data_IF_107022742563
#
_entry.id   IF_107022742563
#
_cell.length_a   1.000
_cell.length_b   1.000
_cell.length_c   1.000
_cell.angle_alpha   90.00
_cell.angle_beta   90.00
_cell.angle_gamma   90.00
#
_symmetry.space_group_name_H-M   'P 1'
#
loop_
_entity.id
_entity.type
_entity.pdbx_description
1 polymer ?
#
# COMPACT_ATOMS: atom_id res chain seq x y z
N UNK A 1 -14.85 6.39 -10.61
CA UNK A 1 -13.89 6.13 -10.56
C UNK A 1 -13.77 4.83 -9.15
N UNK A 2 -13.09 3.65 -9.50
CA UNK A 2 -13.44 2.65 -8.67
C UNK A 2 -12.60 2.61 -7.43
N UNK A 3 -12.27 2.59 -6.48
CA UNK A 3 -11.46 2.08 -5.45
C UNK A 3 -10.25 1.89 -5.52
N UNK A 4 -9.92 0.85 -6.34
CA UNK A 4 -9.00 -0.02 -7.05
C UNK A 4 -8.50 1.22 -7.87
N UNK A 5 -9.02 1.72 -8.95
CA UNK A 5 -8.25 2.53 -9.74
C UNK A 5 -7.57 3.92 -8.79
N UNK A 6 -7.97 4.39 -7.54
CA UNK A 6 -7.49 5.18 -6.21
C UNK A 6 -6.34 4.71 -5.91
N UNK A 7 -6.44 3.60 -4.95
CA UNK A 7 -5.48 2.92 -4.48
C UNK A 7 -4.38 2.67 -5.53
N UNK A 8 -4.34 2.08 -6.33
CA UNK A 8 -3.28 2.24 -8.19
C UNK A 8 -2.78 3.46 -7.68
N UNK A 9 -3.24 4.87 -7.69
CA UNK A 9 -3.06 6.01 -8.35
C UNK A 9 -2.41 6.33 -7.01
N UNK A 10 -2.61 5.84 -5.57
CA UNK A 10 -1.79 6.06 -4.33
C UNK A 10 -0.35 5.57 -4.31
N UNK A 11 -0.56 4.26 -5.29
CA UNK A 11 0.62 3.27 -5.20
C UNK A 11 1.89 4.20 -6.07
N UNK A 12 1.09 4.48 -7.37
CA UNK A 12 1.58 5.17 -8.17
C UNK A 12 2.85 6.39 -7.72
N UNK A 13 1.77 7.03 -7.25
CA UNK A 13 2.54 8.71 -6.75
C UNK A 13 3.26 8.43 -6.12
N UNK A 14 2.98 7.38 -4.87
CA UNK A 14 4.29 6.92 -3.93
C UNK A 14 5.76 6.26 -4.62
N UNK A 15 5.69 5.44 -5.67
CA UNK A 15 6.56 4.67 -6.22
C UNK A 15 7.38 6.01 -7.09
N UNK A 16 7.19 7.06 -7.77
CA UNK A 16 7.29 8.09 -8.13
C UNK A 16 8.68 8.55 -7.75
N UNK A 17 8.26 8.64 -6.17
CA UNK A 17 9.44 9.65 -5.00
C UNK A 17 10.58 8.43 -4.73
N UNK A 18 10.78 7.16 -5.26
CA UNK A 18 11.68 6.20 -5.20
C UNK A 18 12.37 5.86 -6.17
N UNK A 19 13.49 6.71 -7.20
CA UNK A 19 13.61 6.63 -8.38
C UNK A 19 14.14 5.24 -8.75
N UNK A 20 13.92 4.55 -9.60
CA UNK A 20 14.45 3.01 -9.84
C UNK A 20 13.39 1.91 -9.79
N UNK A 21 12.49 2.31 -9.03
CA UNK A 21 11.74 1.22 -8.55
C UNK A 21 10.17 1.22 -9.51
N UNK A 22 9.87 2.22 -10.22
CA UNK A 22 8.84 2.50 -10.94
C UNK A 22 8.94 1.55 -12.48
N UNK A 23 7.39 0.58 -12.52
CA UNK A 23 7.56 -0.30 -13.73
C UNK A 23 6.27 0.05 -14.46
N UNK A 24 6.28 0.62 -15.73
CA UNK A 24 4.74 0.44 -16.35
C UNK A 24 4.02 -0.71 -16.42
N UNK A 25 4.69 -2.10 -15.40
CA UNK A 25 3.58 -3.06 -15.41
C UNK A 25 2.93 -3.33 -14.12
N UNK A 26 4.01 -2.70 -13.08
CA UNK A 26 3.18 -2.29 -11.69
C UNK A 26 1.99 -1.64 -11.36
N UNK A 27 1.30 -0.95 -11.84
CA UNK A 27 -0.11 -0.90 -11.78
C UNK A 27 -1.08 -1.50 -11.74
N UNK A 28 -0.75 -2.26 -13.25
CA UNK A 28 -1.61 -3.20 -13.69
C UNK A 28 -1.20 -4.99 -12.48
N UNK A 29 -0.18 -5.43 -11.95
CA UNK A 29 0.15 -5.95 -11.61
C UNK A 29 -0.91 -5.98 -10.06
N UNK A 30 -0.47 -4.66 -9.39
CA UNK A 30 -1.30 -4.49 -7.76
C UNK A 30 -2.79 -4.18 -7.97
N UNK A 31 -3.31 -3.85 -9.31
CA UNK A 31 -4.48 -3.69 -9.83
C UNK A 31 -5.45 -5.63 -9.58
N UNK A 32 -4.37 -6.08 -10.42
CA UNK A 32 -4.59 -7.78 -10.13
C UNK A 32 -4.87 -8.11 -8.83
N UNK A 33 -3.52 -7.96 -7.99
CA UNK A 33 -3.49 -8.38 -6.83
C UNK A 33 -4.86 -8.22 -5.55
N UNK A 34 -4.75 -6.86 -5.98
CA UNK A 34 -6.51 -5.95 -5.14
C UNK A 34 -7.84 -7.22 -5.48
N UNK A 35 -7.32 -7.34 -6.54
CA UNK A 35 -9.08 -8.00 -7.24
C UNK A 35 -8.92 -9.57 -6.78
N UNK A 36 -7.76 -9.73 -6.73
CA UNK A 36 -7.33 -11.12 -6.06
C UNK A 36 -7.47 -11.28 -4.67
N UNK A 37 -8.13 -10.54 -3.82
CA UNK A 37 -7.66 -10.24 -2.23
C UNK A 37 -9.43 -10.61 -2.04
N UNK A 38 -10.00 -10.18 -3.09
CA UNK A 38 -11.48 -10.24 -3.04
C UNK A 38 -12.50 -9.61 -1.77
N UNK A 39 -11.83 -7.94 -1.39
CA UNK A 39 -12.47 -7.91 -0.42
C UNK A 39 -13.59 -7.68 -0.17
N UNK A 40 -14.76 -8.21 1.33
CA UNK A 40 -15.99 -8.06 1.24
C UNK A 40 -16.34 -6.71 1.18
N UNK A 41 -17.94 -6.35 0.82
CA UNK A 41 -18.32 -4.87 1.42
C UNK A 41 -18.17 -4.00 2.26
N UNK A 42 -17.66 -4.61 3.59
CA UNK A 42 -17.38 -3.98 4.56
C UNK A 42 -15.73 -3.20 4.56
N UNK A 43 -15.09 -3.90 3.43
CA UNK A 43 -13.42 -4.27 3.93
C UNK A 43 -13.46 -2.81 2.50
N UNK A 44 -14.62 -2.71 1.83
CA UNK A 44 -14.22 -2.04 0.62
C UNK A 44 -15.04 -0.72 1.29
N UNK A 45 -16.25 -0.56 2.28
CA UNK A 45 -16.72 0.66 2.46
C UNK A 45 -15.29 1.73 3.60
N UNK A 46 -14.23 0.53 4.34
CA UNK A 46 -13.21 0.74 4.71
C UNK A 46 -12.11 1.40 4.05
N UNK A 47 -11.94 0.77 2.88
CA UNK A 47 -11.02 1.41 1.78
C UNK A 47 -11.42 2.47 0.90
N UNK A 48 -13.18 2.67 0.67
CA UNK A 48 -12.96 4.20 0.55
C UNK A 48 -13.00 5.39 1.61
N UNK A 49 -13.08 4.96 3.26
CA UNK A 49 -13.05 5.82 4.06
C UNK A 49 -11.88 6.36 4.64
N UNK A 50 -10.84 5.25 4.24
CA UNK A 50 -9.17 5.21 3.98
C UNK A 50 -8.85 6.21 2.75
N UNK A 51 -9.45 6.20 1.52
CA UNK A 51 -8.96 7.07 0.60
C UNK A 51 -9.49 8.33 0.96
N UNK A 52 -10.34 8.53 1.75
CA UNK A 52 -11.25 9.96 1.79
C UNK A 52 -10.42 10.48 2.83
N UNK A 53 -9.89 9.79 4.10
CA UNK A 53 -9.57 11.01 5.13
C UNK A 53 -7.91 10.05 5.74
N UNK A 54 -7.61 9.26 5.11
CA UNK A 54 -6.18 8.57 5.39
C UNK A 54 -5.24 8.38 4.40
N UNK A 55 -5.71 9.02 3.25
CA UNK A 55 -4.72 8.67 1.81
C UNK A 55 -3.71 8.65 2.24
N UNK A 56 -3.30 9.70 2.82
CA UNK A 56 -1.91 10.17 3.31
C UNK A 56 -1.01 9.64 4.43
N UNK A 57 -1.74 8.74 5.21
CA UNK A 57 -1.24 8.53 6.10
C UNK A 57 -0.77 6.40 5.48
N UNK A 58 -1.99 6.21 4.47
CA UNK A 58 -1.73 4.82 3.67
C UNK A 58 -0.32 4.97 2.53
N UNK A 59 -0.10 5.94 2.31
CA UNK A 59 1.38 6.80 1.12
C UNK A 59 2.63 6.17 2.12
N UNK A 60 2.19 7.13 3.45
CA UNK A 60 3.27 7.37 4.07
C UNK A 60 3.71 5.98 4.76
N UNK A 61 2.62 5.04 5.43
CA UNK A 61 3.03 3.73 6.04
C UNK A 61 3.28 2.76 4.91
N UNK A 62 3.13 3.26 3.56
CA UNK A 62 4.28 2.30 2.19
C UNK A 62 5.53 2.78 2.14
N UNK A 63 5.78 4.53 2.15
CA UNK A 63 6.82 5.32 1.70
C UNK A 63 7.67 4.73 2.92
N UNK A 64 7.41 4.49 4.17
CA UNK A 64 8.38 4.24 5.45
C UNK A 64 8.78 3.03 4.98
N UNK A 65 8.07 2.04 5.07
CA UNK A 65 8.72 0.64 5.03
C UNK A 65 9.52 0.64 3.75
N UNK A 66 9.32 1.07 2.95
CA UNK A 66 10.50 0.66 1.14
C UNK A 66 11.60 1.39 1.92
N UNK A 67 11.37 2.85 2.40
CA UNK A 67 12.63 3.32 2.88
C UNK A 67 13.41 2.40 4.00
N UNK A 68 12.48 2.61 4.91
CA UNK A 68 13.69 1.27 6.04
C UNK A 68 13.93 -0.13 5.46
N UNK A 69 14.09 -0.53 4.01
CA UNK A 69 14.13 -1.44 3.17
C UNK A 69 15.90 -1.18 2.65
N UNK A 70 15.53 -0.23 1.75
CA UNK A 70 16.23 0.72 0.86
C UNK A 70 17.32 1.26 1.79
N UNK A 71 17.16 1.96 3.00
CA UNK A 71 18.38 2.21 4.10
C UNK A 71 19.18 1.26 4.64
N UNK A 72 18.64 0.28 4.62
CA UNK A 72 19.71 -1.15 4.77
C UNK A 72 20.74 -1.68 3.70
N UNK A 73 20.64 -0.95 2.60
CA UNK A 73 21.37 -1.06 1.62
C UNK A 73 23.16 -0.57 1.86
N UNK A 74 24.33 -1.36 1.67
CA UNK A 74 25.28 -0.42 1.73
C UNK A 74 25.94 0.30 1.17
N UNK A 75 25.44 0.44 -0.16
CA UNK A 75 25.75 1.56 -1.49
C UNK A 75 24.75 1.96 -2.26
N UNK A 76 24.84 3.06 -2.55
CA UNK A 76 24.55 3.51 -3.72
C UNK A 76 24.41 3.14 -5.18
N UNK A 77 25.45 1.85 -5.24
CA UNK A 77 25.26 0.88 -6.33
C UNK A 77 24.57 -0.24 -6.23
N UNK A 78 24.34 -0.68 -4.70
CA UNK A 78 23.51 -1.94 -4.71
C UNK A 78 22.66 -1.55 -4.53
N UNK A 79 21.73 0.08 -3.93
CA UNK A 79 20.22 0.34 -4.08
C UNK A 79 20.08 0.61 -5.48
N UNK A 80 20.68 0.49 -6.50
CA UNK A 80 20.38 1.17 -7.68
C UNK A 80 19.79 -0.12 -8.44
N UNK A 81 20.90 -1.40 -8.20
CA UNK A 81 20.77 -2.61 -8.90
C UNK A 81 19.50 -3.39 -8.35
N UNK A 82 19.23 -3.11 -6.63
CA UNK A 82 18.28 -3.60 -5.51
C UNK A 82 16.83 -3.27 -6.68
N UNK A 83 16.74 -2.05 -6.78
CA UNK A 83 15.52 -1.10 -7.14
C UNK A 83 15.03 -1.50 -8.36
N UNK A 84 16.06 -1.78 -9.55
CA UNK A 84 15.43 -2.44 -10.99
C UNK A 84 15.29 -4.08 -10.69
N UNK A 85 15.48 -4.64 -9.39
CA UNK A 85 15.04 -6.14 -9.79
C UNK A 85 13.48 -6.48 -9.49
N UNK A 86 13.07 -7.49 -10.07
CA UNK A 86 11.61 -7.61 -10.01
C UNK A 86 11.08 -8.29 -8.82
N UNK A 87 12.10 -8.60 -7.95
CA UNK A 87 11.51 -8.84 -6.53
C UNK A 87 11.52 -7.77 -5.48
N UNK A 88 12.10 -6.88 -6.02
CA UNK A 88 11.43 -5.74 -4.71
C UNK A 88 10.01 -5.10 -5.57
N UNK A 89 10.24 -5.10 -6.83
CA UNK A 89 8.64 -4.57 -7.50
C UNK A 89 7.53 -5.13 -6.50
N UNK A 90 7.66 -6.76 -6.79
CA UNK A 90 6.99 -7.57 -6.24
C UNK A 90 6.93 -7.49 -4.89
N UNK A 91 7.49 -7.39 -4.03
CA UNK A 91 7.85 -6.82 -2.61
C UNK A 91 6.74 -5.28 -2.46
N UNK A 92 7.42 -4.39 -3.19
CA UNK A 92 6.56 -3.39 -3.16
C UNK A 92 5.19 -3.52 -2.92
N UNK A 93 4.51 -4.41 -3.77
CA UNK A 93 3.05 -4.52 -3.90
C UNK A 93 2.65 -4.98 -2.71
N UNK A 94 2.95 -6.12 -2.70
CA UNK A 94 3.26 -6.82 -0.93
C UNK A 94 2.60 -5.59 0.10
N UNK A 95 3.99 -5.27 0.15
CA UNK A 95 4.09 -4.16 1.45
C UNK A 95 2.66 -3.08 1.14
N UNK A 96 2.74 -2.58 -0.15
CA UNK A 96 1.25 -1.48 -0.26
C UNK A 96 -0.02 -2.24 0.30
N UNK A 97 -0.08 -3.72 -0.16
CA UNK A 97 -1.18 -4.58 0.25
C UNK A 97 -1.07 -4.40 2.07
N UNK A 98 -0.33 -4.67 2.31
CA UNK A 98 -0.02 -5.36 3.56
C UNK A 98 -0.15 -3.66 4.71
N UNK A 99 -0.16 -2.56 4.43
CA UNK A 99 -0.75 -1.55 4.98
C UNK A 99 -1.74 -1.13 4.70
N UNK A 100 -2.51 -1.10 3.44
CA UNK A 100 -3.86 -1.35 3.33
C UNK A 100 -4.66 -2.29 4.57
N UNK A 101 -4.33 -3.37 4.05
CA UNK A 101 -5.01 -4.52 4.94
C UNK A 101 -4.71 -3.56 6.97
N UNK A 102 -3.34 -3.51 7.33
CA UNK A 102 -2.95 -3.33 8.72
C UNK A 102 -4.32 -1.99 9.11
N UNK A 103 -4.62 -0.89 7.88
CA UNK A 103 -5.51 0.02 8.34
C UNK A 103 -7.01 -0.56 8.09
N UNK A 104 -6.80 -1.14 7.37
CA UNK A 104 -8.88 -1.95 7.88
C UNK A 104 -8.68 -2.71 8.83
N UNK A 105 -8.23 -3.51 9.34
CA UNK A 105 -8.15 -4.13 10.52
C UNK A 105 -8.04 -3.13 12.16
N UNK A 106 -7.42 -1.72 11.49
CA UNK A 106 -7.66 -0.69 12.60
C UNK A 106 -9.39 -0.26 12.40
N UNK A 107 -9.52 0.16 11.29
CA UNK A 107 -10.75 0.11 11.13
C UNK A 107 -12.03 -0.69 12.16
N UNK A 108 -11.87 -1.77 11.68
CA UNK A 108 -12.10 -3.08 12.35
C UNK A 108 -12.66 -3.07 14.02
N UNK A 109 -11.01 -2.97 14.29
CA UNK A 109 -10.81 -3.18 15.65
C UNK A 109 -11.52 -1.68 16.31
N UNK A 110 -11.65 -0.13 15.98
CA UNK A 110 -11.80 0.48 16.43
C UNK A 110 -13.77 1.24 16.27
N UNK A 111 -13.90 0.39 15.34
CA UNK A 111 -15.61 -0.13 15.36
C UNK A 111 -16.20 -0.99 16.00
N UNK A 112 -15.50 -1.98 16.68
CA UNK A 112 -15.92 -3.17 17.51
C UNK A 112 -15.63 -2.16 18.72
N UNK A 113 -14.51 -1.10 18.98
CA UNK A 113 -13.98 -0.73 20.34
C UNK A 113 -15.62 0.00 20.73
N UNK A 114 -16.27 0.75 19.71
CA UNK A 114 -17.24 1.74 20.33
C UNK A 114 -18.29 1.05 20.51
N UNK A 115 -18.86 -0.13 20.27
CA UNK A 115 -20.01 -0.90 20.53
C UNK A 115 -19.97 -1.49 21.36
N UNK A 116 -18.54 -1.93 22.45
CA UNK A 116 -18.71 -2.16 23.79
C UNK A 116 -18.28 -1.45 24.43
N UNK A 117 -17.53 -0.12 24.58
CA UNK A 117 -17.79 0.82 25.56
C UNK A 117 -19.27 1.91 25.70
N UNK A 118 -20.75 1.34 25.11
CA UNK A 118 -22.00 1.51 25.44
C UNK A 118 -22.25 0.95 26.51
N UNK A 119 -21.17 0.47 27.68
CA UNK A 119 -22.50 -0.01 29.00
C UNK A 119 -22.10 0.62 30.43
#
# INVERSE_FOLDING_TARGET
MTYIDELVQVFEGTIEEIPGLGSPTLPDELRTEIIARKYDLQDEGFIEAILKQDRKDLAESFADAMKGIIAKLPSDNEREEFLKNDEIKKEAIRIFIASLEHMINYYHTSMIGKHFSST
#
